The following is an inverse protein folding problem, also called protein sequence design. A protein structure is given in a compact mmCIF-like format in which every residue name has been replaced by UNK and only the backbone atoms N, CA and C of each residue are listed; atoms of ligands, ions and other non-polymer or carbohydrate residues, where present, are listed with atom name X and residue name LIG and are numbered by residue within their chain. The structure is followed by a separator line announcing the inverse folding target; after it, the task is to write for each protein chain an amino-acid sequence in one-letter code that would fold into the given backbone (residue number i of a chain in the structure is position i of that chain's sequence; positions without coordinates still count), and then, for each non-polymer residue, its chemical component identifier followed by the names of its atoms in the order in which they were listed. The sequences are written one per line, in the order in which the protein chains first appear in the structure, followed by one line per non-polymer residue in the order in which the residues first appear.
data_IF_601718203849
#
_entry.id   IF_601718203849
#
_cell.length_a   1.000
_cell.length_b   1.000
_cell.length_c   1.000
_cell.angle_alpha   90.00
_cell.angle_beta   90.00
_cell.angle_gamma   90.00
#
_symmetry.space_group_name_H-M   'P 1'
#
loop_
_entity.id
_entity.type
_entity.pdbx_description
1 polymer ?
#
# COMPACT_ATOMS: atom_id res chain seq x y z
N UNK A 1 -10.47 -17.75 15.32
CA UNK A 1 -10.43 -16.86 15.06
C UNK A 1 -11.91 -16.62 14.26
N UNK A 2 -12.75 -17.87 13.70
CA UNK A 2 -13.78 -17.35 13.14
C UNK A 2 -15.02 -17.50 14.03
N UNK A 3 -15.16 -17.40 15.08
CA UNK A 3 -16.15 -17.28 16.24
C UNK A 3 -15.78 -15.19 16.68
N UNK A 4 -14.55 -14.98 16.84
CA UNK A 4 -14.41 -13.73 17.29
C UNK A 4 -14.93 -12.64 15.75
N UNK A 5 -14.66 -13.10 14.60
CA UNK A 5 -15.37 -12.44 13.60
C UNK A 5 -17.12 -12.23 13.50
N UNK A 6 -17.20 -13.60 13.76
CA UNK A 6 -18.46 -13.75 13.79
C UNK A 6 -19.46 -12.51 14.64
N UNK A 7 -18.90 -12.90 15.73
CA UNK A 7 -19.26 -11.91 16.94
C UNK A 7 -18.82 -10.36 16.77
N UNK A 8 -17.80 -9.97 15.97
CA UNK A 8 -17.34 -8.54 15.79
C UNK A 8 -18.25 -8.37 14.91
N UNK A 9 -19.23 -8.98 13.50
CA UNK A 9 -20.18 -9.06 12.69
C UNK A 9 -21.48 -8.77 13.40
N UNK A 10 -21.66 -9.88 14.16
CA UNK A 10 -22.74 -9.49 14.99
C UNK A 10 -22.99 -8.40 15.45
N UNK A 11 -21.92 -8.08 16.66
CA UNK A 11 -22.04 -6.65 16.90
C UNK A 11 -21.90 -5.61 16.46
N UNK A 12 -21.63 -5.30 15.74
CA UNK A 12 -21.50 -4.51 14.20
C UNK A 12 -22.77 -4.02 14.29
N UNK A 13 -23.85 -5.11 13.33
CA UNK A 13 -24.96 -5.18 12.67
C UNK A 13 -26.03 -4.74 14.18
N UNK A 14 -25.84 -4.99 15.25
CA UNK A 14 -26.37 -4.97 16.11
C UNK A 14 -26.81 -3.51 16.51
N UNK A 15 -24.97 -3.19 16.91
CA UNK A 15 -25.10 -1.72 16.88
C UNK A 15 -25.52 -0.69 15.96
N UNK A 16 -25.38 -1.11 14.42
CA UNK A 16 -25.97 -0.44 13.62
C UNK A 16 -27.35 -0.63 13.58
N UNK A 17 -28.10 -1.62 14.08
CA UNK A 17 -29.56 -2.00 13.98
C UNK A 17 -29.91 -0.89 15.34
N UNK A 18 -30.01 -0.97 16.44
CA UNK A 18 -29.95 0.00 17.40
C UNK A 18 -29.72 0.97 17.51
N UNK A 19 -28.69 1.53 16.65
CA UNK A 19 -28.26 2.87 16.29
C UNK A 19 -29.78 3.16 15.35
N UNK A 20 -30.48 2.51 13.82
CA UNK A 20 -31.46 2.81 13.50
C UNK A 20 -32.50 2.97 13.86
N UNK A 21 -33.08 2.10 14.58
CA UNK A 21 -33.83 1.86 15.83
C UNK A 21 -34.14 3.02 16.59
N UNK A 22 -33.11 3.65 17.34
CA UNK A 22 -33.14 4.61 18.11
C UNK A 22 -33.09 6.36 17.54
N UNK A 23 -32.75 6.44 16.39
CA UNK A 23 -32.68 7.30 15.27
C UNK A 23 -33.71 7.08 14.27
N UNK A 24 -34.63 6.84 14.10
CA UNK A 24 -36.24 6.97 13.77
C UNK A 24 -36.90 8.19 13.42
N UNK A 25 -36.74 9.22 14.23
CA UNK A 25 -37.32 10.56 14.14
C UNK A 25 -36.87 11.28 12.96
N UNK A 26 -37.57 11.99 12.41
CA UNK A 26 -37.29 12.70 11.13
C UNK A 26 -36.38 14.49 11.46
N UNK A 27 -35.29 13.98 10.86
CA UNK A 27 -34.60 15.22 11.06
C UNK A 27 -34.60 16.01 9.52
N UNK A 28 -34.52 17.78 9.92
CA UNK A 28 -34.97 18.74 8.69
C UNK A 28 -33.28 18.91 8.68
N UNK A 29 -33.28 18.92 7.56
CA UNK A 29 -31.97 19.17 6.32
C UNK A 29 -32.15 20.98 5.70
N UNK A 30 -31.63 22.04 6.79
CA UNK A 30 -32.42 23.44 6.30
C UNK A 30 -30.78 23.68 4.90
N UNK A 31 -31.40 23.94 3.94
CA UNK A 31 -31.05 24.54 2.35
C UNK A 31 -30.42 25.82 2.71
N UNK A 32 -30.18 26.12 1.52
CA UNK A 32 -30.20 27.68 1.18
C UNK A 32 -31.46 28.72 0.71
N UNK A 33 -31.83 29.35 0.75
CA UNK A 33 -33.39 29.82 0.10
C UNK A 33 -34.32 29.35 0.74
N UNK A 34 -34.32 28.95 2.08
CA UNK A 34 -35.43 28.42 2.83
C UNK A 34 -36.04 26.79 2.19
N UNK A 35 -35.24 25.96 1.39
CA UNK A 35 -35.48 24.74 0.72
C UNK A 35 -35.28 24.01 2.22
N UNK A 36 -35.79 23.32 2.52
CA UNK A 36 -35.78 21.92 3.75
C UNK A 36 -36.36 20.64 3.17
N UNK A 37 -35.33 19.90 3.42
CA UNK A 37 -35.62 18.70 3.52
C UNK A 37 -35.78 17.55 4.50
N UNK A 38 -36.67 17.29 4.53
CA UNK A 38 -37.11 15.99 5.44
C UNK A 38 -36.55 14.47 5.42
N UNK A 39 -35.75 13.87 6.21
CA UNK A 39 -35.35 12.34 6.12
C UNK A 39 -35.01 11.67 7.43
N UNK A 40 -35.82 10.72 7.58
CA UNK A 40 -34.94 9.80 8.80
C UNK A 40 -33.80 10.39 9.16
N UNK A 41 -33.42 10.43 10.38
CA UNK A 41 -31.87 11.38 10.75
C UNK A 41 -30.83 10.24 10.87
N UNK A 42 -31.30 8.31 10.60
CA UNK A 42 -30.75 7.23 10.35
C UNK A 42 -29.76 7.55 9.13
N UNK A 43 -31.04 8.40 7.91
CA UNK A 43 -30.55 7.92 6.73
C UNK A 43 -29.20 9.38 6.41
N UNK A 44 -29.47 10.42 6.85
CA UNK A 44 -28.32 11.21 6.91
C UNK A 44 -27.69 11.27 7.65
N UNK A 45 -27.30 10.38 8.66
CA UNK A 45 -26.01 10.07 9.35
C UNK A 45 -25.37 9.48 8.13
N UNK A 46 -26.05 8.10 8.02
CA UNK A 46 -25.30 7.06 6.91
C UNK A 46 -24.76 7.50 6.05
N UNK A 47 -25.47 8.51 4.94
CA UNK A 47 -25.01 9.46 3.85
C UNK A 47 -23.60 9.93 3.90
N UNK A 48 -23.83 10.86 5.14
CA UNK A 48 -22.72 11.86 5.75
C UNK A 48 -21.46 10.83 5.95
N UNK A 49 -21.61 9.98 6.78
CA UNK A 49 -20.65 8.89 6.81
C UNK A 49 -19.89 8.58 5.72
N UNK A 50 -21.07 8.01 4.59
CA UNK A 50 -20.30 7.02 3.69
C UNK A 50 -19.93 8.04 2.29
N UNK A 51 -20.57 9.28 2.43
CA UNK A 51 -19.66 10.63 1.82
C UNK A 51 -18.43 10.77 2.44
N UNK A 52 -18.12 10.82 3.68
CA UNK A 52 -16.52 11.23 4.27
C UNK A 52 -15.79 10.00 4.13
N UNK A 53 -16.35 8.62 4.53
CA UNK A 53 -15.11 7.88 4.21
C UNK A 53 -14.63 7.65 2.92
N UNK A 54 -15.58 7.92 1.62
CA UNK A 54 -15.24 7.92 0.18
C UNK A 54 -14.21 9.05 -0.04
N UNK A 55 -14.40 10.17 0.91
CA UNK A 55 -13.71 11.26 0.31
C UNK A 55 -12.21 11.12 1.20
N UNK A 56 -12.41 10.06 2.66
CA UNK A 56 -11.06 10.13 3.42
C UNK A 56 -10.27 9.04 2.33
N UNK A 57 -11.32 7.42 1.35
CA UNK A 57 -10.29 7.05 0.92
C UNK A 57 -9.52 7.62 -0.14
N UNK A 58 -10.30 8.31 -1.04
CA UNK A 58 -9.77 8.92 -2.20
C UNK A 58 -8.71 9.94 -2.01
N UNK A 59 -8.53 10.46 -0.72
CA UNK A 59 -7.78 11.53 -0.16
C UNK A 59 -6.01 10.11 0.54
N UNK A 60 -6.12 8.99 0.50
CA UNK A 60 -5.09 8.42 0.59
C UNK A 60 -4.62 7.34 -0.25
N UNK A 61 -5.67 7.35 -1.74
CA UNK A 61 -4.96 6.68 -3.21
C UNK A 61 -3.99 7.98 -3.62
N UNK A 62 -3.76 9.15 -3.82
CA UNK A 62 -2.27 9.57 -4.06
C UNK A 62 -1.27 8.88 -3.35
N UNK A 63 -1.12 9.00 -2.00
CA UNK A 63 -0.37 8.78 -1.06
C UNK A 63 0.46 7.23 -1.55
N UNK A 64 -0.67 6.39 -1.93
CA UNK A 64 -0.27 5.33 -1.96
C UNK A 64 0.35 4.93 -3.74
N UNK A 65 -0.10 5.82 -4.77
CA UNK A 65 0.74 6.02 -6.02
C UNK A 65 1.84 6.60 -6.05
N UNK A 66 1.91 7.47 -5.15
CA UNK A 66 3.78 8.16 -4.82
C UNK A 66 4.43 7.20 -4.15
N UNK A 67 4.23 5.99 -3.19
CA UNK A 67 4.69 5.48 -2.64
C UNK A 67 4.56 4.03 -3.73
N UNK A 68 3.92 3.44 -4.71
CA UNK A 68 4.21 2.91 -6.06
C UNK A 68 5.06 3.54 -6.82
N UNK A 69 5.36 4.75 -7.42
CA UNK A 69 6.47 4.95 -8.08
C UNK A 69 7.77 4.90 -7.67
N UNK A 70 7.74 5.38 -6.15
CA UNK A 70 8.98 5.17 -5.68
C UNK A 70 9.61 4.07 -5.48
N UNK A 71 8.98 2.95 -5.24
CA UNK A 71 9.43 1.60 -5.34
C UNK A 71 9.58 1.42 -6.93
N UNK A 72 8.89 1.61 -7.72
CA UNK A 72 9.15 1.47 -8.82
C UNK A 72 11.15 2.20 -9.24
N UNK A 73 11.15 3.04 -9.22
CA UNK A 73 12.40 3.82 -9.12
C UNK A 73 13.79 3.42 -8.64
N UNK A 74 13.53 2.91 -7.07
CA UNK A 74 14.32 2.37 -6.17
C UNK A 74 14.28 1.04 -6.51
N UNK A 75 14.76 0.31 -8.13
CA UNK A 75 14.74 -0.84 -8.76
C UNK A 75 16.28 -1.11 -8.11
N UNK A 76 16.44 -2.51 -8.01
CA UNK A 76 17.89 -2.17 -7.06
C UNK A 76 18.80 -2.20 -8.36
N UNK A 77 19.84 -1.50 -7.56
CA UNK A 77 20.90 -1.10 -8.83
C UNK A 77 21.53 -2.94 -9.00
N UNK A 78 21.84 -3.07 -10.54
CA UNK A 78 22.24 -4.67 -10.70
C UNK A 78 23.93 -4.84 -9.77
N UNK A 79 23.96 -5.91 -9.23
CA UNK A 79 25.03 -5.98 -8.56
C UNK A 79 26.00 -5.60 -9.26
N UNK A 80 27.12 -4.92 -9.19
CA UNK A 80 27.96 -4.80 -10.13
C UNK A 80 28.83 -6.35 -10.12
N UNK A 81 29.09 -6.70 -11.23
CA UNK A 81 29.50 -8.03 -11.39
C UNK A 81 30.97 -7.60 -10.39
N UNK A 82 31.26 -8.75 -9.76
CA UNK A 82 32.46 -9.14 -8.74
C UNK A 82 33.51 -9.04 -9.88
N UNK A 83 34.55 -8.50 -9.45
CA UNK A 83 35.90 -8.70 -10.56
C UNK A 83 35.90 -10.28 -10.78
N UNK A 84 36.05 -10.87 -12.00
CA UNK A 84 36.42 -12.37 -12.09
C UNK A 84 37.60 -12.90 -11.92
N UNK A 85 37.92 -13.63 -11.46
CA UNK A 85 39.62 -14.03 -10.83
C UNK A 85 40.15 -13.93 -11.43
N UNK A 86 41.30 -13.03 -10.97
CA UNK A 86 42.54 -12.78 -12.18
C UNK A 86 42.84 -13.87 -12.52
N UNK A 87 43.63 -13.68 -13.82
CA UNK A 87 44.10 -15.03 -14.87
C UNK A 87 45.30 -15.49 -13.55
N UNK A 88 45.15 -16.64 -13.71
CA UNK A 88 46.30 -17.25 -12.22
C UNK A 88 47.74 -16.95 -13.28
N UNK A 89 48.89 -16.64 -12.51
CA UNK A 89 50.44 -16.23 -12.90
C UNK A 89 50.48 -17.47 -14.00
N UNK A 90 50.95 -17.56 -15.29
CA UNK A 90 51.21 -17.90 -16.28
C UNK A 90 52.63 -18.81 -15.78
N UNK A 91 52.64 -20.24 -15.26
CA UNK A 91 53.69 -20.58 -14.51
C UNK A 91 55.01 -20.95 -16.40
N UNK A 92 55.57 -19.22 -16.04
CA UNK A 92 56.81 -19.27 -16.54
C UNK A 92 57.52 -20.56 -16.79
N UNK A 93 57.34 -21.08 -18.06
CA UNK A 93 57.92 -22.15 -19.28
C UNK A 93 59.54 -21.84 -18.96
N UNK A 94 60.28 -22.75 -18.17
CA UNK A 94 61.57 -22.59 -18.14
C UNK A 94 62.36 -22.92 -19.44
N UNK A 95 62.26 -21.79 -20.15
CA UNK A 95 63.36 -22.00 -21.64
C UNK A 95 64.63 -22.37 -21.41
N UNK A 96 65.00 -23.88 -21.47
CA UNK A 96 66.04 -24.60 -21.99
C UNK A 96 67.20 -23.61 -23.03
N UNK A 97 67.77 -23.21 -22.24
CA UNK A 97 69.29 -22.31 -22.88
C UNK A 97 70.40 -23.52 -23.32
N UNK A 98 70.64 -23.15 -24.70
CA UNK A 98 71.42 -24.21 -24.97
C UNK A 98 72.93 -24.11 -24.13
N UNK A 99 73.97 -24.57 -24.25
CA UNK A 99 75.13 -24.79 -24.24
C UNK A 99 75.84 -23.65 -25.18
N UNK A 100 76.37 -22.30 -24.66
CA UNK A 100 77.39 -21.89 -25.64
C UNK A 100 78.76 -22.30 -25.76
N UNK A 101 79.10 -23.44 -26.51
CA UNK A 101 80.82 -23.96 -26.74
C UNK A 101 81.49 -22.51 -27.25
N UNK A 102 81.84 -22.29 -26.01
CA UNK A 102 83.32 -21.63 -27.08
C UNK A 102 84.29 -21.88 -26.31
N UNK A 103 85.52 -21.82 -27.89
CA UNK A 103 86.78 -22.23 -27.68
C UNK A 103 87.36 -23.99 -27.19
#
# INVERSE_FOLDING_TARGET
MRLLVWLFRAFVFFTLFAFALNNQQNATVRWFFGAEWQAPMVIVVLAAFAAGAAVGVLAMLPSWWRQRRKARLQAPTPPVPAPGPAPAPVSELPLEHPPREGL
#
